data_IF_913283598420
#
_entry.id   IF_913283598420
#
_cell.length_a   1.000
_cell.length_b   1.000
_cell.length_c   1.000
_cell.angle_alpha   90.00
_cell.angle_beta   90.00
_cell.angle_gamma   90.00
#
_symmetry.space_group_name_H-M   'P 1'
#
loop_
_entity.id
_entity.type
_entity.pdbx_description
1 polymer ?
#
# COMPACT_ATOMS: atom_id res chain seq x y z
N UNK A 1 3.54 -7.78 2.85
CA UNK A 1 2.76 -7.32 1.26
C UNK A 1 2.91 -6.09 1.22
N UNK A 2 1.59 -5.70 1.63
CA UNK A 2 1.39 -4.10 0.96
C UNK A 2 2.53 -3.11 1.21
N UNK A 3 2.83 -3.20 2.27
CA UNK A 3 3.86 -2.06 2.52
C UNK A 3 4.94 -2.25 2.30
N UNK A 4 5.71 -3.36 1.32
CA UNK A 4 6.56 -3.98 1.25
C UNK A 4 6.50 -3.12 -0.65
N UNK A 5 5.16 -3.24 -0.96
CA UNK A 5 4.43 -2.99 -2.78
C UNK A 5 4.62 -1.60 -2.64
N UNK A 6 4.33 -0.52 -1.73
CA UNK A 6 4.47 0.86 -1.61
C UNK A 6 5.86 1.35 -1.76
N UNK A 7 6.54 0.41 -0.81
CA UNK A 7 7.95 1.23 -0.87
C UNK A 7 8.97 0.30 -2.14
N UNK A 8 8.45 -0.41 -3.02
CA UNK A 8 8.83 -0.76 -4.60
C UNK A 8 10.47 -1.73 -4.17
N UNK A 9 9.53 -2.84 -2.77
CA UNK A 9 10.81 -3.52 -2.42
C UNK A 9 10.37 -4.50 -2.74
N UNK A 10 10.81 -5.75 -3.58
CA UNK A 10 10.82 -6.80 -3.26
C UNK A 10 10.31 -8.24 -2.36
N UNK A 11 9.39 -8.47 -1.88
CA UNK A 11 8.71 -9.45 -0.74
C UNK A 11 8.24 -10.86 -1.38
N UNK A 12 8.89 -11.45 -0.52
CA UNK A 12 7.87 -13.16 -1.02
C UNK A 12 7.67 -13.04 1.02
N UNK A 13 5.80 -13.93 0.69
CA UNK A 13 5.36 -14.30 1.93
C UNK A 13 5.09 -15.88 2.28
N UNK A 14 5.00 -16.18 2.97
CA UNK A 14 4.83 -17.60 3.31
C UNK A 14 5.82 -18.69 3.22
N UNK A 15 7.12 -17.88 3.02
CA UNK A 15 8.52 -18.97 2.92
C UNK A 15 8.79 -19.40 4.39
N UNK A 16 7.94 -20.54 4.86
CA UNK A 16 8.01 -21.00 6.49
C UNK A 16 9.56 -20.84 6.39
N UNK A 17 10.37 -21.86 5.58
CA UNK A 17 11.70 -22.22 6.09
C UNK A 17 12.64 -20.80 5.66
N UNK A 18 12.50 -19.82 5.60
CA UNK A 18 13.81 -18.79 4.82
C UNK A 18 14.41 -18.58 6.18
N UNK A 19 13.89 -18.33 7.24
CA UNK A 19 14.60 -17.78 8.30
C UNK A 19 15.47 -18.74 8.89
N UNK A 20 15.61 -19.84 8.50
CA UNK A 20 16.48 -21.33 8.59
C UNK A 20 17.64 -21.41 7.87
N UNK A 21 17.18 -21.36 6.31
CA UNK A 21 17.74 -21.63 4.94
C UNK A 21 18.70 -20.16 4.78
N UNK A 22 18.18 -19.23 4.90
CA UNK A 22 19.47 -17.88 4.85
C UNK A 22 20.25 -17.04 5.83
N UNK A 23 21.54 -17.56 5.85
CA UNK A 23 23.12 -17.42 6.54
C UNK A 23 22.86 -15.50 6.48
N UNK A 24 23.64 -15.12 7.39
CA UNK A 24 24.34 -13.88 7.53
C UNK A 24 25.48 -13.82 6.33
N UNK A 25 25.24 -12.83 5.47
CA UNK A 25 26.16 -12.86 4.47
C UNK A 25 26.26 -13.32 2.96
N UNK A 26 24.87 -14.33 2.88
CA UNK A 26 24.18 -15.23 2.09
C UNK A 26 23.88 -14.38 0.57
N UNK A 27 24.43 -14.35 -0.56
CA UNK A 27 23.52 -14.48 -1.80
C UNK A 27 21.93 -14.78 -1.83
N UNK A 28 21.15 -13.78 -2.06
CA UNK A 28 19.94 -14.01 -2.24
C UNK A 28 19.84 -13.62 -3.30
N UNK A 29 18.35 -14.07 -4.07
CA UNK A 29 17.66 -13.75 -5.19
C UNK A 29 16.24 -13.80 -4.54
N UNK A 30 15.31 -12.62 -4.45
CA UNK A 30 14.03 -12.63 -3.86
C UNK A 30 13.46 -11.79 -5.36
N UNK A 31 12.81 -12.73 -6.24
CA UNK A 31 11.39 -12.15 -7.03
C UNK A 31 10.11 -12.54 -6.61
N UNK A 32 9.54 -11.52 -6.07
CA UNK A 32 8.39 -11.07 -5.67
C UNK A 32 6.81 -11.33 -6.44
N UNK A 33 7.01 -11.56 -7.91
CA UNK A 33 6.53 -11.69 -9.11
C UNK A 33 6.19 -12.92 -9.17
N UNK A 34 7.32 -13.88 -8.83
CA UNK A 34 7.06 -15.51 -8.87
C UNK A 34 7.15 -16.10 -7.55
N UNK A 35 7.15 -15.07 -6.82
CA UNK A 35 7.00 -15.99 -5.39
C UNK A 35 8.15 -16.76 -4.93
N UNK A 36 9.16 -16.23 -5.18
CA UNK A 36 10.64 -17.65 -4.96
C UNK A 36 11.62 -16.61 -4.41
N UNK A 37 12.45 -17.35 -3.34
CA UNK A 37 13.37 -16.85 -2.89
C UNK A 37 14.42 -17.58 -3.07
N UNK A 38 15.67 -18.00 -3.76
CA UNK A 38 17.18 -18.39 -4.10
C UNK A 38 18.07 -18.64 -3.13
N UNK A 39 18.68 -18.76 -2.08
CA UNK A 39 19.44 -19.06 -1.63
C UNK A 39 20.67 -19.18 -2.02
N UNK A 40 22.11 -18.93 -2.03
CA UNK A 40 23.44 -19.18 -2.81
C UNK A 40 23.09 -19.72 -4.22
N UNK A 41 22.35 -18.73 -5.28
CA UNK A 41 22.54 -19.24 -6.67
C UNK A 41 23.50 -18.85 -7.37
N UNK A 42 23.28 -19.67 -8.10
CA UNK A 42 24.75 -19.96 -9.16
C UNK A 42 24.81 -19.23 -10.08
N UNK A 43 26.09 -18.65 -10.37
CA UNK A 43 26.60 -17.82 -11.45
C UNK A 43 25.78 -17.48 -12.61
N UNK A 44 25.07 -18.42 -13.39
CA UNK A 44 24.02 -18.81 -14.17
C UNK A 44 22.83 -17.95 -14.34
N UNK A 45 22.48 -18.30 -12.80
CA UNK A 45 21.15 -17.88 -12.32
C UNK A 45 21.12 -16.80 -11.78
N UNK A 46 22.25 -15.90 -11.16
CA UNK A 46 22.38 -14.76 -10.85
C UNK A 46 22.56 -14.01 -12.36
N UNK A 47 23.24 -14.42 -13.17
CA UNK A 47 23.16 -13.87 -14.40
C UNK A 47 21.63 -13.91 -15.34
N UNK A 48 21.21 -14.49 -15.23
CA UNK A 48 19.46 -15.17 -15.40
C UNK A 48 18.88 -13.54 -15.09
N UNK A 49 18.82 -13.24 -13.62
CA UNK A 49 18.01 -12.47 -13.18
C UNK A 49 18.42 -11.08 -13.15
N UNK A 50 20.01 -10.69 -13.24
CA UNK A 50 20.20 -9.59 -13.35
C UNK A 50 19.59 -9.16 -15.01
N UNK A 51 19.67 -10.10 -16.03
CA UNK A 51 18.86 -9.82 -17.00
C UNK A 51 17.21 -9.91 -16.71
N UNK A 52 16.55 -10.18 -16.57
CA UNK A 52 15.27 -9.96 -15.59
C UNK A 52 15.09 -8.53 -15.31
N UNK A 53 16.12 -8.18 -14.19
CA UNK A 53 15.82 -7.02 -13.93
C UNK A 53 16.19 -5.70 -14.68
N UNK A 54 17.20 -6.09 -15.46
CA UNK A 54 17.31 -4.77 -16.44
C UNK A 54 16.23 -4.66 -17.60
N UNK A 55 15.60 -5.97 -17.79
CA UNK A 55 14.43 -5.98 -18.60
C UNK A 55 13.33 -4.98 -17.85
N UNK A 56 13.06 -5.52 -16.92
CA UNK A 56 12.07 -4.66 -15.88
C UNK A 56 12.57 -3.09 -15.41
N UNK A 57 13.66 -2.47 -15.66
CA UNK A 57 14.18 -1.43 -15.97
C UNK A 57 14.11 -1.00 -17.19
N UNK A 58 14.08 -1.07 -17.99
CA UNK A 58 13.34 -0.78 -19.13
C UNK A 58 11.77 -0.51 -19.36
N UNK A 59 11.33 -1.37 -19.10
CA UNK A 59 9.57 -1.62 -19.40
C UNK A 59 9.11 -0.29 -18.35
N UNK A 60 10.23 -0.05 -16.74
CA UNK A 60 9.76 0.69 -15.65
C UNK A 60 9.92 2.25 -17.40
N UNK A 61 10.73 2.72 -17.61
CA UNK A 61 11.09 3.35 -18.55
C UNK A 61 9.93 3.49 -19.09
N UNK A 62 10.07 2.48 -20.56
CA UNK A 62 8.52 2.68 -20.84
C UNK A 62 7.13 2.99 -20.35
N UNK A 63 6.80 2.38 -19.16
CA UNK A 63 5.44 2.76 -18.79
C UNK A 63 5.62 4.12 -18.11
N UNK A 64 6.91 4.88 -17.79
CA UNK A 64 7.07 5.92 -17.28
C UNK A 64 6.67 7.60 -18.32
N UNK A 65 7.10 7.14 -19.69
CA UNK A 65 6.50 7.82 -20.80
C UNK A 65 5.46 7.69 -21.20
N UNK A 66 4.33 6.76 -20.63
CA UNK A 66 2.98 7.13 -20.64
C UNK A 66 2.42 7.71 -19.75
N UNK A 67 3.22 8.42 -18.88
CA UNK A 67 2.86 9.33 -17.71
C UNK A 67 1.90 10.80 -18.50
N UNK A 68 1.79 11.10 -19.27
CA UNK A 68 1.29 12.32 -19.99
C UNK A 68 0.22 11.97 -21.08
N UNK A 69 0.28 10.52 -21.44
CA UNK A 69 -0.58 10.21 -22.44
C UNK A 69 -2.33 9.82 -21.73
N UNK A 70 -3.68 10.39 -22.12
CA UNK A 70 -4.72 10.90 -21.83
C UNK A 70 -4.93 8.99 -21.97
N UNK A 71 -5.14 8.58 -20.99
CA UNK A 71 -6.41 7.21 -20.66
C UNK A 71 -7.81 7.77 -21.39
N UNK A 72 -7.51 6.97 -22.77
CA UNK A 72 -9.04 7.30 -23.11
C UNK A 72 -9.33 6.15 -24.26
N UNK A 73 -10.96 5.40 -23.88
CA UNK A 73 -11.33 4.39 -24.43
C UNK A 73 -11.35 4.49 -25.90
N UNK A 74 -11.41 2.97 -26.73
CA UNK A 74 -11.64 3.08 -28.04
C UNK A 74 -12.89 3.64 -28.50
N UNK A 75 -13.86 4.19 -27.61
CA UNK A 75 -15.23 5.01 -27.99
C UNK A 75 -15.16 6.10 -27.98
N UNK A 76 -13.73 7.17 -27.47
CA UNK A 76 -13.57 8.29 -27.06
C UNK A 76 -13.68 8.71 -25.75
N UNK A 77 -14.51 7.88 -24.63
CA UNK A 77 -14.50 8.49 -23.72
C UNK A 77 -12.99 8.50 -23.00
N UNK A 78 -12.75 9.63 -22.25
CA UNK A 78 -11.72 10.08 -21.36
C UNK A 78 -12.23 9.21 -19.66
N UNK A 79 -10.62 8.18 -19.13
CA UNK A 79 -11.02 7.82 -18.08
C UNK A 79 -10.21 8.93 -17.18
N UNK A 80 -10.63 9.08 -16.21
CA UNK A 80 -9.80 9.97 -14.95
C UNK A 80 -8.87 8.98 -13.88
N UNK A 81 -7.61 8.36 -13.99
CA UNK A 81 -6.29 7.78 -13.26
C UNK A 81 -6.42 8.41 -12.04
N UNK A 82 -7.13 8.37 -10.65
CA UNK A 82 -6.82 8.32 -9.89
C UNK A 82 -5.92 7.24 -8.95
N UNK A 83 -4.83 7.95 -8.32
CA UNK A 83 -4.12 7.03 -7.06
C UNK A 83 -4.94 6.62 -5.58
N UNK A 84 -4.13 5.23 -5.54
CA UNK A 84 -4.44 4.81 -3.60
C UNK A 84 -3.04 5.05 -2.78
N UNK A 85 -2.91 5.74 -1.79
CA UNK A 85 -2.35 6.23 -0.71
C UNK A 85 -2.32 5.47 0.15
N UNK A 86 -1.33 5.34 1.15
CA UNK A 86 -1.50 4.73 2.38
C UNK A 86 -0.68 5.88 3.38
N UNK A 87 0.07 6.86 3.03
CA UNK A 87 0.36 7.84 3.59
C UNK A 87 0.55 9.04 2.79
N UNK A 88 0.77 10.49 3.24
CA UNK A 88 1.40 11.24 2.76
C UNK A 88 2.51 11.60 1.83
N UNK A 89 3.52 10.08 2.48
CA UNK A 89 4.92 10.18 1.90
C UNK A 89 4.87 9.64 0.06
N UNK A 90 3.64 9.05 -0.07
CA UNK A 90 3.28 8.45 -1.30
C UNK A 90 3.00 9.53 -2.12
N UNK A 91 2.79 10.60 -1.50
CA UNK A 91 2.19 11.96 -2.75
C UNK A 91 3.30 12.20 -4.13
N UNK A 92 4.95 11.87 -3.40
CA UNK A 92 6.08 12.83 -4.73
C UNK A 92 5.23 11.29 -5.81
N UNK A 93 5.24 10.11 -5.32
CA UNK A 93 5.38 8.97 -6.76
C UNK A 93 3.68 8.92 -7.36
N UNK A 94 2.94 9.32 -6.77
CA UNK A 94 1.66 10.08 -7.60
C UNK A 94 1.92 10.61 -8.21
N UNK A 95 2.34 12.14 -7.97
CA UNK A 95 2.23 13.34 -9.12
C UNK A 95 3.75 12.42 -10.28
N UNK A 96 4.55 11.80 -9.75
CA UNK A 96 5.62 11.32 -10.66
C UNK A 96 4.53 10.40 -11.75
N UNK A 97 3.62 9.39 -11.34
CA UNK A 97 3.01 8.65 -12.31
C UNK A 97 2.03 9.25 -13.03
N UNK A 98 1.34 10.72 -12.74
CA UNK A 98 0.82 11.04 -13.61
C UNK A 98 -0.68 11.16 -12.99
N UNK A 99 -1.00 10.25 -11.79
CA UNK A 99 -2.31 10.42 -11.41
C UNK A 99 -2.79 11.64 -11.46
N UNK A 100 -4.55 11.80 -11.53
CA UNK A 100 -4.95 13.14 -11.71
C UNK A 100 -5.74 13.35 -10.47
N UNK A 101 -5.53 12.51 -9.28
CA UNK A 101 -6.07 12.80 -8.12
C UNK A 101 -5.92 11.92 -7.25
N UNK A 102 -6.01 11.81 -5.99
CA UNK A 102 -5.88 10.39 -4.80
C UNK A 102 -7.53 10.09 -5.01
N UNK A 103 -7.88 9.06 -5.22
CA UNK A 103 -9.08 8.01 -5.27
C UNK A 103 -9.36 7.33 -4.19
N UNK A 104 -8.41 7.28 -3.53
CA UNK A 104 -8.35 6.37 -2.17
C UNK A 104 -7.48 7.02 -1.26
N UNK A 105 -7.04 7.61 -0.38
CA UNK A 105 -6.21 7.36 1.27
C UNK A 105 -7.00 6.53 2.17
N UNK A 106 -6.42 5.64 2.28
CA UNK A 106 -6.13 4.61 3.20
C UNK A 106 -6.21 5.13 4.87
N UNK A 107 -6.68 5.47 5.35
CA UNK A 107 -6.66 6.14 6.76
C UNK A 107 -6.21 5.12 7.51
N UNK A 108 -6.18 3.88 7.28
CA UNK A 108 -6.11 2.68 7.86
C UNK A 108 -4.37 2.59 9.27
N UNK A 109 -3.98 3.28 7.87
CA UNK A 109 -2.45 2.75 8.46
C UNK A 109 -1.94 3.96 9.37
N UNK A 110 -2.79 5.00 9.66
CA UNK A 110 -2.49 6.08 11.05
C UNK A 110 -2.95 5.52 12.28
N UNK A 111 -3.74 4.40 12.14
CA UNK A 111 -4.24 3.63 13.36
C UNK A 111 -3.58 2.11 13.89
N UNK A 112 -2.81 1.86 12.71
CA UNK A 112 -1.85 0.76 13.24
C UNK A 112 -0.31 0.98 13.29
N UNK A 113 0.39 0.00 14.16
CA UNK A 113 1.52 0.03 15.38
C UNK A 113 1.71 0.64 16.06
N UNK A 114 0.08 1.53 16.67
CA UNK A 114 0.20 1.84 18.23
C UNK A 114 0.36 2.01 19.60
N UNK A 115 0.44 0.56 19.47
CA UNK A 115 0.47 -0.11 20.85
C UNK A 115 -1.06 0.20 21.29
N UNK A 116 -2.16 -0.12 20.78
CA UNK A 116 -3.54 -0.14 21.18
C UNK A 116 -3.66 1.51 21.38
N UNK A 117 -3.34 2.55 21.07
CA UNK A 117 -3.20 4.44 21.50
C UNK A 117 -3.75 4.61 20.21
N UNK A 118 -4.58 4.91 20.01
CA UNK A 118 -5.57 5.68 18.39
C UNK A 118 -5.05 7.06 18.41
N UNK A 119 -4.64 7.18 16.97
CA UNK A 119 -4.47 8.50 16.76
C UNK A 119 -5.45 9.84 16.87
N UNK A 120 -4.78 10.89 17.35
CA UNK A 120 -5.33 12.28 17.94
C UNK A 120 -6.34 13.14 16.98
N UNK A 121 -7.00 14.18 17.02
CA UNK A 121 -7.47 15.05 15.90
C UNK A 121 -6.45 15.32 15.13
N UNK A 122 -5.45 16.04 15.82
CA UNK A 122 -4.31 16.78 15.32
C UNK A 122 -3.15 16.05 14.74
N UNK A 123 -3.16 15.02 14.55
CA UNK A 123 -2.17 13.97 14.25
C UNK A 123 -3.20 13.67 12.47
N UNK A 124 -4.75 13.28 12.79
CA UNK A 124 -5.31 13.11 11.93
C UNK A 124 -5.57 14.06 10.76
N UNK A 125 -5.42 15.38 11.23
CA UNK A 125 -5.60 16.83 10.51
C UNK A 125 -4.39 17.46 9.82
N UNK A 126 -3.06 16.67 10.41
CA UNK A 126 -1.81 16.98 9.93
C UNK A 126 -1.74 15.90 8.71
N UNK A 127 -1.76 14.39 8.61
CA UNK A 127 -1.74 13.77 7.75
C UNK A 127 -2.24 14.05 6.58
N UNK A 128 -4.25 14.56 6.87
CA UNK A 128 -5.01 14.95 5.86
C UNK A 128 -4.66 16.37 4.59
N UNK A 129 -4.20 17.02 5.89
CA UNK A 129 -3.45 18.25 5.63
C UNK A 129 -2.41 18.15 4.47
N UNK A 130 -1.48 17.39 5.02
CA UNK A 130 -0.61 16.91 4.11
C UNK A 130 -0.78 16.01 2.54
N UNK A 131 -1.70 15.20 2.73
CA UNK A 131 -2.58 15.26 1.91
C UNK A 131 -2.64 15.74 0.78
N UNK A 132 -4.04 16.85 1.19
CA UNK A 132 -4.65 17.66 0.54
C UNK A 132 -3.51 18.99 -0.35
N UNK A 133 -2.90 19.63 0.64
CA UNK A 133 -1.67 20.43 0.43
C UNK A 133 -0.52 19.93 -1.27
N UNK A 134 0.29 18.84 -0.53
CA UNK A 134 0.66 17.75 -1.55
C UNK A 134 0.42 17.85 -2.91
N UNK A 135 -0.94 17.61 -2.81
CA UNK A 135 -1.75 17.23 -4.08
C UNK A 135 -1.78 18.40 -5.32
N UNK A 136 -1.58 19.94 -4.41
CA UNK A 136 -1.78 20.76 -5.29
C UNK A 136 -2.50 21.30 -6.23
N UNK A 137 -3.68 21.24 -5.35
CA UNK A 137 -4.98 21.45 -6.14
C UNK A 137 -6.03 20.13 -6.85
N UNK A 138 -5.49 19.24 -6.93
CA UNK A 138 -5.79 17.84 -7.28
C UNK A 138 -6.71 17.46 -6.32
N UNK A 139 -7.99 16.37 -6.68
CA UNK A 139 -8.87 16.26 -5.91
C UNK A 139 -8.08 14.55 -4.66
N UNK A 140 -8.54 14.67 -3.88
CA UNK A 140 -8.26 13.73 -2.50
C UNK A 140 -9.80 13.39 -2.33
N UNK A 141 -9.75 12.28 -2.47
CA UNK A 141 -10.74 11.45 -1.35
C UNK A 141 -10.21 10.22 0.02
N UNK A 142 -10.02 10.92 0.81
CA UNK A 142 -10.29 10.23 2.31
C UNK A 142 -11.42 9.22 2.45
N UNK A 143 -10.80 8.11 2.55
CA UNK A 143 -11.80 7.19 3.44
C UNK A 143 -11.72 7.43 5.10
N UNK A 144 -12.71 7.31 5.38
CA UNK A 144 -13.10 7.43 7.30
C UNK A 144 -12.61 5.29 7.36
N UNK A 145 -11.87 5.29 8.49
CA UNK A 145 -10.95 3.77 8.68
C UNK A 145 -11.91 2.81 8.38
N UNK A 146 -11.82 1.87 7.91
CA UNK A 146 -12.30 0.48 7.51
C UNK A 146 -11.08 -0.54 8.11
N UNK A 147 -11.08 -0.60 9.43
CA UNK A 147 -11.04 -1.55 10.49
C UNK A 147 -11.51 -2.87 10.82
N UNK A 148 -11.13 -3.54 10.91
CA UNK A 148 -12.00 -5.13 10.57
C UNK A 148 -11.66 -6.21 11.56
N UNK A 149 -11.82 -7.40 11.62
CA UNK A 149 -10.86 -8.82 11.87
C UNK A 149 -9.77 -8.79 11.40
N UNK A 150 -9.72 -8.56 10.13
CA UNK A 150 -8.28 -8.86 8.80
C UNK A 150 -7.39 -8.05 9.32
N UNK A 151 -7.64 -6.33 10.11
CA UNK A 151 -6.76 -5.58 10.94
C UNK A 151 -7.00 -5.26 12.03
N UNK A 152 -6.55 -6.21 13.17
CA UNK A 152 -6.88 -5.93 14.35
C UNK A 152 -6.36 -4.86 14.59
N UNK A 153 -7.08 -3.54 15.27
CA UNK A 153 -6.03 -2.68 16.34
C UNK A 153 -5.68 -3.59 17.78
N UNK A 154 -4.61 -3.40 18.27
CA UNK A 154 -4.34 -3.82 19.05
C UNK A 154 -4.69 -4.32 20.36
N UNK A 155 -5.73 -4.29 20.49
CA UNK A 155 -6.83 -3.96 21.30
C UNK A 155 -7.61 -5.60 21.52
N UNK A 156 -6.99 -6.32 22.01
CA UNK A 156 -7.00 -8.06 22.43
C UNK A 156 -8.28 -7.90 22.89
N UNK A 157 -9.22 -8.55 21.72
CA UNK A 157 -10.31 -9.59 21.69
C UNK A 157 -10.90 -9.94 20.77
N UNK A 158 -10.75 -10.78 19.96
CA UNK A 158 -10.97 -11.19 18.55
C UNK A 158 -12.17 -11.61 19.15
N UNK A 159 -13.40 -11.33 18.50
CA UNK A 159 -14.48 -11.40 18.24
C UNK A 159 -14.61 -12.42 17.00
N UNK A 160 -14.04 -13.61 17.02
CA UNK A 160 -14.41 -14.70 16.20
C UNK A 160 -15.55 -14.53 15.12
N UNK A 161 -15.19 -13.72 14.20
CA UNK A 161 -16.53 -13.90 13.36
C UNK A 161 -16.22 -15.20 12.58
N UNK A 162 -17.03 -15.77 12.26
CA UNK A 162 -17.50 -16.88 11.03
C UNK A 162 -17.01 -15.96 9.67
N UNK A 163 -17.76 -15.00 9.41
CA UNK A 163 -17.53 -13.91 8.57
C UNK A 163 -16.97 -12.54 8.70
N UNK A 164 -15.64 -12.39 8.59
CA UNK A 164 -14.98 -11.16 9.14
C UNK A 164 -15.53 -9.84 8.13
N UNK A 165 -15.90 -10.12 6.91
CA UNK A 165 -16.25 -8.90 6.00
C UNK A 165 -18.16 -8.56 6.57
N UNK A 166 -18.62 -9.39 7.15
CA UNK A 166 -19.79 -9.37 7.60
C UNK A 166 -20.12 -8.59 8.99
N UNK A 167 -19.15 -9.27 9.79
CA UNK A 167 -18.83 -8.53 11.48
C UNK A 167 -18.79 -7.37 11.34
N UNK A 168 -18.65 -6.74 12.16
CA UNK A 168 -18.46 -4.76 12.89
C UNK A 168 -16.96 -4.71 12.47
N UNK A 169 -17.42 -3.74 11.24
CA UNK A 169 -16.36 -2.87 10.48
C UNK A 169 -16.64 -2.11 9.71
N UNK A 170 -15.49 -0.57 9.33
CA UNK A 170 -15.91 0.09 8.47
C UNK A 170 -17.36 0.94 8.86
N UNK A 171 -18.55 1.97 8.43
CA UNK A 171 -19.36 2.69 9.17
C UNK A 171 -19.91 1.45 10.24
N UNK A 172 -20.48 0.83 10.16
CA UNK A 172 -21.03 -0.37 11.65
C UNK A 172 -20.11 0.11 12.65
N UNK A 173 -18.78 -0.12 12.47
CA UNK A 173 -17.97 0.19 13.71
C UNK A 173 -17.79 1.50 14.00
N UNK A 174 -17.58 2.67 13.04
CA UNK A 174 -17.55 3.77 13.79
C UNK A 174 -18.84 4.43 13.97
N UNK A 175 -20.29 3.67 13.71
CA UNK A 175 -21.21 3.91 14.58
C UNK A 175 -21.31 2.98 15.79
N UNK A 176 -20.67 2.39 15.71
CA UNK A 176 -20.50 1.71 17.18
C UNK A 176 -19.61 2.48 18.26
N UNK A 177 -18.64 2.68 17.74
CA UNK A 177 -17.98 3.72 18.71
C UNK A 177 -17.61 5.22 18.12
N UNK A 178 -18.84 6.22 18.47
CA UNK A 178 -18.85 7.48 17.85
C UNK A 178 -18.07 8.61 18.44
N UNK A 179 -17.54 8.02 19.78
CA UNK A 179 -16.49 8.85 19.99
C UNK A 179 -15.43 9.20 19.08
N UNK A 180 -14.67 7.48 18.90
CA UNK A 180 -13.74 7.77 17.74
C UNK A 180 -13.82 7.90 17.05
N UNK A 181 -15.01 8.17 15.95
CA UNK A 181 -15.66 8.25 15.03
C UNK A 181 -15.42 10.03 14.44
N UNK A 182 -16.09 10.53 15.72
CA UNK A 182 -15.94 11.94 15.75
C UNK A 182 -14.65 12.57 15.69
N UNK A 183 -13.67 11.87 16.32
CA UNK A 183 -12.16 12.46 16.15
C UNK A 183 -11.74 12.46 14.94
N UNK A 184 -12.36 11.46 13.52
CA UNK A 184 -11.75 11.42 12.65
C UNK A 184 -12.27 12.65 11.53
N UNK A 185 -13.45 13.11 11.96
CA UNK A 185 -14.29 14.20 11.23
C UNK A 185 -14.19 15.20 11.46
#
# INVERSE_FOLDING_TARGET
>A
AIVARSLDIPAVVGARSASHLVRQDDWVIIDGDAGVVVVDPSPALLAEYSAKQRQGEVERERLARLKNTPAITLDGQKIELLANIEQPADIPAVLRAGAVGIGLFRTEFLFMGRDGKLPDEEEQYHAYRQAVEGMQGLPVTIRTVDIGADKPLDRGAREDHLNPALGLRAIRWSLAEPAMFLVQL
#
